data_IF_846452604064
#
_entry.id   IF_846452604064
#
_cell.length_a   1.000
_cell.length_b   1.000
_cell.length_c   1.000
_cell.angle_alpha   90.00
_cell.angle_beta   90.00
_cell.angle_gamma   90.00
#
_symmetry.space_group_name_H-M   'P 1'
#
loop_
_entity.id
_entity.type
_entity.pdbx_description
1 polymer ?
#
# COMPACT_ATOMS: atom_id res chain seq x y z
N UNK A 1 -8.98 -2.12 13.15
CA UNK A 1 -9.90 -1.74 13.21
C UNK A 1 -11.07 -2.01 12.54
N UNK A 2 -11.99 -2.82 13.62
CA UNK A 2 -13.37 -3.39 13.18
C UNK A 2 -14.54 -2.62 12.56
N UNK A 3 -14.57 -2.75 10.95
CA UNK A 3 -15.69 -2.64 10.84
C UNK A 3 -17.35 -2.82 11.16
N UNK A 4 -18.42 -2.26 11.44
CA UNK A 4 -19.03 -2.61 11.48
C UNK A 4 -19.82 -3.97 10.33
N UNK A 5 -20.52 -4.88 10.52
CA UNK A 5 -20.57 -5.96 10.07
C UNK A 5 -21.72 -6.16 9.33
N UNK A 6 -22.13 -4.81 9.37
CA UNK A 6 -23.68 -4.60 8.50
C UNK A 6 -23.66 -3.26 7.33
N UNK A 7 -22.36 -2.88 7.27
CA UNK A 7 -22.13 -1.74 6.35
C UNK A 7 -21.89 -2.61 5.34
N UNK A 8 -22.59 -2.29 3.71
CA UNK A 8 -22.63 -2.69 2.87
C UNK A 8 -21.12 -2.70 1.95
N UNK A 9 -20.83 -3.49 0.95
CA UNK A 9 -19.34 -3.30 0.27
C UNK A 9 -19.60 -1.93 -0.80
N UNK A 10 -18.40 -1.66 -0.69
CA UNK A 10 -17.94 -0.74 -1.74
C UNK A 10 -18.33 -1.16 -3.30
N UNK A 11 -19.37 -0.16 -3.80
CA UNK A 11 -19.70 -0.78 -5.41
C UNK A 11 -18.79 -0.10 -6.26
N UNK A 12 -18.37 -0.99 -7.27
CA UNK A 12 -17.27 -1.23 -8.04
C UNK A 12 -17.59 0.03 -9.06
N UNK A 13 -16.93 0.74 -9.88
CA UNK A 13 -16.69 2.34 -10.73
C UNK A 13 -16.81 3.41 -9.79
N UNK A 14 -17.55 3.45 -8.53
CA UNK A 14 -18.11 4.30 -7.55
C UNK A 14 -16.72 5.01 -6.72
N UNK A 15 -17.11 6.21 -6.94
CA UNK A 15 -16.07 7.27 -5.90
C UNK A 15 -16.49 7.38 -4.54
N UNK A 16 -15.77 7.47 -3.79
CA UNK A 16 -15.68 7.24 -2.09
C UNK A 16 -14.59 7.76 -1.65
N UNK A 17 -15.24 9.27 -0.99
CA UNK A 17 -14.25 10.01 -0.45
C UNK A 17 -14.09 9.68 1.23
N UNK A 18 -12.92 9.36 1.56
CA UNK A 18 -12.26 9.03 2.74
C UNK A 18 -11.87 10.38 3.02
N UNK A 19 -11.84 10.38 4.57
CA UNK A 19 -10.92 11.57 5.82
C UNK A 19 -10.40 10.95 6.74
N UNK A 20 -9.80 11.41 7.23
CA UNK A 20 -8.48 11.05 8.46
C UNK A 20 -8.60 12.45 9.39
N UNK A 21 -8.94 12.48 10.66
CA UNK A 21 -8.66 14.05 11.24
C UNK A 21 -7.33 13.39 12.65
N UNK A 22 -6.41 14.13 13.01
CA UNK A 22 -6.01 13.78 14.16
C UNK A 22 -6.34 14.83 15.09
N UNK A 23 -7.29 14.46 16.13
CA UNK A 23 -7.60 15.55 16.68
C UNK A 23 -6.89 16.00 18.12
N UNK A 24 -5.65 17.03 17.93
CA UNK A 24 -4.86 17.20 19.26
C UNK A 24 -5.86 18.22 20.19
N UNK A 25 -6.83 19.02 20.02
CA UNK A 25 -7.77 19.87 21.14
C UNK A 25 -9.27 19.54 20.32
N UNK A 26 -10.30 18.83 21.61
CA UNK A 26 -11.40 18.65 21.26
C UNK A 26 -11.82 19.91 21.44
N UNK A 27 -11.36 21.27 21.99
CA UNK A 27 -12.50 22.49 21.84
C UNK A 27 -11.53 23.02 20.77
N UNK A 28 -10.77 23.03 19.71
CA UNK A 28 -10.49 23.73 19.09
C UNK A 28 -10.12 22.48 17.39
N UNK A 29 -11.59 22.17 17.07
CA UNK A 29 -11.67 21.09 15.95
C UNK A 29 -11.37 21.61 14.45
N UNK A 30 -11.38 22.90 14.86
CA UNK A 30 -10.42 23.87 13.08
C UNK A 30 -9.02 23.71 12.98
N UNK A 31 -8.16 23.35 13.95
CA UNK A 31 -7.01 22.92 14.07
C UNK A 31 -6.58 21.57 13.89
N UNK A 32 -7.36 20.67 13.50
CA UNK A 32 -6.73 18.99 13.29
C UNK A 32 -6.45 19.60 11.87
N UNK A 33 -5.03 18.36 12.16
CA UNK A 33 -4.57 17.70 10.81
C UNK A 33 -5.83 16.77 10.23
N UNK A 34 -5.49 16.80 9.56
CA UNK A 34 -7.14 16.07 8.37
C UNK A 34 -6.20 15.87 7.24
N UNK A 35 -6.07 14.50 6.39
CA UNK A 35 -5.92 14.27 5.30
C UNK A 35 -7.40 13.72 4.53
N UNK A 36 -7.23 13.17 3.24
CA UNK A 36 -8.31 13.15 2.77
C UNK A 36 -8.03 12.55 1.46
N UNK A 37 -8.81 11.48 0.46
CA UNK A 37 -8.50 11.18 -0.86
C UNK A 37 -10.05 10.61 -1.51
N UNK A 38 -9.82 10.38 -2.07
CA UNK A 38 -11.07 9.30 -3.28
C UNK A 38 -10.40 8.16 -3.11
N UNK A 39 -11.04 6.73 -2.63
CA UNK A 39 -11.24 5.61 -3.22
C UNK A 39 -12.32 4.89 -4.24
N UNK A 40 -11.73 4.14 -5.04
CA UNK A 40 -13.07 3.85 -5.77
C UNK A 40 -12.48 1.74 -6.03
N UNK A 41 -13.66 1.17 -5.80
CA UNK A 41 -13.28 -0.59 -6.00
C UNK A 41 -13.21 -0.34 -7.98
N UNK A 42 -12.09 -0.85 -7.55
CA UNK A 42 -12.04 -1.37 -9.12
C UNK A 42 -12.24 -2.84 -9.30
N UNK A 43 -13.32 -2.85 -10.51
CA UNK A 43 -13.77 -4.58 -11.11
C UNK A 43 -12.11 -5.53 -11.63
N UNK A 44 -12.28 -6.47 -10.82
CA UNK A 44 -11.09 -7.27 -11.12
C UNK A 44 -11.69 -8.33 -12.41
N UNK A 45 -10.77 -8.16 -13.64
CA UNK A 45 -10.84 -8.67 -14.47
C UNK A 45 -10.91 -9.94 -14.48
N UNK A 46 -11.55 -11.34 -15.41
CA UNK A 46 -11.41 -12.55 -14.80
C UNK A 46 -10.19 -13.18 -15.52
N UNK A 47 -8.78 -12.33 -16.49
CA UNK A 47 -7.94 -12.41 -16.76
C UNK A 47 -6.52 -12.18 -15.94
N UNK A 48 -7.30 -11.19 -15.08
CA UNK A 48 -6.23 -10.34 -13.82
C UNK A 48 -6.47 -11.85 -12.74
N UNK A 49 -7.99 -11.68 -12.52
CA UNK A 49 -8.21 -12.59 -11.30
C UNK A 49 -7.16 -13.67 -11.24
N UNK A 50 -7.46 -14.52 -12.37
CA UNK A 50 -6.71 -15.95 -12.21
C UNK A 50 -5.25 -15.52 -12.36
N UNK A 51 -4.41 -14.83 -13.07
CA UNK A 51 -3.11 -14.18 -13.24
C UNK A 51 -2.68 -14.07 -11.68
N UNK A 52 -3.57 -13.31 -10.60
CA UNK A 52 -3.02 -13.48 -9.35
C UNK A 52 -3.67 -14.65 -8.50
N UNK A 53 -4.72 -15.21 -8.78
CA UNK A 53 -4.63 -16.67 -8.42
C UNK A 53 -3.64 -17.89 -8.50
N UNK A 54 -3.01 -17.48 -9.49
CA UNK A 54 -2.36 -18.76 -10.26
C UNK A 54 -0.67 -18.31 -9.28
N UNK A 55 -0.41 -17.24 -8.65
CA UNK A 55 0.85 -16.53 -8.32
C UNK A 55 1.31 -16.71 -7.40
N UNK A 56 2.03 -17.47 -6.98
CA UNK A 56 2.38 -17.50 -5.43
C UNK A 56 3.61 -16.67 -4.91
N UNK A 57 4.73 -15.84 -5.70
CA UNK A 57 4.93 -14.92 -5.16
C UNK A 57 4.49 -13.57 -5.03
N UNK A 58 3.90 -13.09 -3.38
CA UNK A 58 3.56 -11.76 -3.21
C UNK A 58 3.96 -10.71 -4.02
N UNK A 59 5.43 -10.71 -4.37
CA UNK A 59 5.66 -9.66 -5.46
C UNK A 59 5.40 -9.81 -6.74
N UNK A 60 5.29 -10.62 -6.84
CA UNK A 60 4.54 -10.76 -8.56
C UNK A 60 3.29 -10.23 -8.44
N UNK A 61 2.87 -10.69 -7.69
CA UNK A 61 1.18 -10.45 -7.22
C UNK A 61 1.25 -9.02 -7.04
N UNK A 62 1.87 -8.61 -6.39
CA UNK A 62 1.96 -6.73 -6.34
C UNK A 62 2.19 -6.16 -7.22
N UNK A 63 3.00 -6.62 -8.25
CA UNK A 63 3.32 -6.45 -9.69
C UNK A 63 2.15 -5.80 -10.49
N UNK A 64 1.30 -7.17 -10.47
CA UNK A 64 0.20 -7.49 -11.21
C UNK A 64 -0.77 -6.19 -10.86
N UNK A 65 -0.94 -6.06 -9.56
CA UNK A 65 -2.12 -5.15 -9.13
C UNK A 65 -1.60 -4.20 -9.68
N UNK A 66 -0.12 -3.71 -9.95
CA UNK A 66 -0.07 -2.26 -9.93
C UNK A 66 -0.09 -2.01 -11.32
N UNK A 67 0.28 -2.59 -12.25
CA UNK A 67 0.01 -2.78 -13.78
C UNK A 67 -1.10 -2.40 -14.21
N UNK A 68 -2.42 -2.77 -13.11
CA UNK A 68 -3.65 -3.12 -13.68
C UNK A 68 -4.30 -1.42 -12.58
N UNK A 69 -3.64 -0.53 -12.06
CA UNK A 69 -3.62 0.88 -11.37
C UNK A 69 -4.25 0.64 -10.29
N UNK A 70 -4.57 -0.52 -9.82
CA UNK A 70 -4.96 -1.26 -8.57
C UNK A 70 -3.72 -0.94 -6.99
N UNK A 71 -3.37 0.16 -7.03
CA UNK A 71 -1.83 1.12 -6.53
C UNK A 71 -2.51 0.22 -5.05
N UNK A 72 -3.43 0.66 -4.22
CA UNK A 72 -3.86 0.16 -3.01
C UNK A 72 -3.79 -1.43 -2.39
N UNK A 73 -4.34 -2.26 -3.68
CA UNK A 73 -3.85 -3.95 -3.39
C UNK A 73 -2.15 -3.91 -3.18
N UNK A 74 -1.80 -3.12 -4.78
CA UNK A 74 -0.15 -3.43 -4.76
C UNK A 74 0.73 -2.86 -3.33
N UNK A 75 0.28 -1.79 -2.75
CA UNK A 75 1.05 -1.20 -2.11
C UNK A 75 0.80 -1.99 -0.76
N UNK A 76 -0.15 -2.64 -0.09
CA UNK A 76 -0.67 -3.67 0.93
C UNK A 76 -0.23 -5.07 0.51
N UNK A 77 -0.19 -5.61 -0.82
CA UNK A 77 0.94 -6.61 -1.10
C UNK A 77 2.47 -6.68 -0.80
N UNK A 78 2.92 -4.94 -0.87
CA UNK A 78 4.11 -5.81 -0.84
C UNK A 78 4.42 -4.91 0.23
N UNK A 79 3.98 -3.83 1.58
CA UNK A 79 4.00 -3.81 3.06
C UNK A 79 4.06 -5.61 3.73
N UNK A 80 3.08 -6.31 3.41
CA UNK A 80 2.84 -7.55 4.00
C UNK A 80 4.05 -8.49 3.77
N UNK A 81 4.05 -8.07 2.42
CA UNK A 81 5.50 -9.29 1.78
C UNK A 81 6.54 -8.66 2.61
N UNK A 82 7.13 -7.53 2.33
CA UNK A 82 8.44 -6.97 3.31
C UNK A 82 8.52 -7.47 4.71
N UNK A 83 7.25 -7.26 5.32
CA UNK A 83 7.33 -7.84 6.77
C UNK A 83 7.34 -8.95 7.34
N UNK A 84 7.23 -9.96 6.30
CA UNK A 84 7.64 -11.65 5.88
C UNK A 84 8.88 -11.60 5.38
N UNK A 85 9.36 -11.37 4.96
CA UNK A 85 10.76 -11.19 4.39
C UNK A 85 11.43 -9.91 4.36
N UNK A 86 11.99 -9.73 5.41
CA UNK A 86 12.74 -8.15 5.73
C UNK A 86 13.68 -8.35 5.21
N UNK A 87 14.65 -8.94 4.67
CA UNK A 87 15.71 -9.43 4.36
C UNK A 87 16.09 -9.58 2.39
N UNK A 88 15.17 -9.55 2.04
CA UNK A 88 14.15 -9.93 0.01
C UNK A 88 14.95 -8.37 0.17
N UNK A 89 15.77 -7.62 -1.14
CA UNK A 89 15.94 -6.05 -1.24
C UNK A 89 15.06 -5.64 -2.25
N UNK A 90 14.82 -7.02 -3.56
CA UNK A 90 13.86 -7.05 -4.53
C UNK A 90 12.53 -6.41 -4.08
N UNK A 91 11.80 -6.76 -2.97
CA UNK A 91 10.67 -6.62 -2.80
C UNK A 91 10.97 -5.08 -1.95
N UNK A 92 11.84 -4.34 -1.19
CA UNK A 92 11.76 -3.42 -0.81
C UNK A 92 12.18 -2.86 -1.85
N UNK A 93 12.57 -3.08 -3.17
CA UNK A 93 13.16 -1.84 -4.44
C UNK A 93 11.96 -1.40 -4.65
N UNK A 94 11.04 -2.75 -5.16
CA UNK A 94 9.13 -2.85 -5.62
C UNK A 94 8.88 -1.72 -4.64
N UNK A 95 8.76 -1.99 -3.61
CA UNK A 95 7.55 -1.00 -2.80
C UNK A 95 8.48 0.58 -2.90
N UNK A 96 9.33 0.77 -2.57
CA UNK A 96 9.74 2.07 -2.99
C UNK A 96 9.78 2.89 -4.17
N UNK A 97 9.56 2.43 -5.38
CA UNK A 97 9.05 2.29 -6.71
C UNK A 97 8.03 2.87 -6.88
N UNK A 98 7.13 2.49 -6.50
CA UNK A 98 5.72 2.21 -5.98
C UNK A 98 5.44 3.48 -5.54
N UNK A 99 6.15 3.95 -4.23
CA UNK A 99 6.16 4.89 -3.50
C UNK A 99 6.63 6.47 -4.15
N UNK A 100 7.34 6.19 -5.01
CA UNK A 100 8.19 7.46 -6.06
C UNK A 100 7.53 7.68 -6.93
N UNK A 101 6.39 6.72 -7.82
CA UNK A 101 5.48 6.73 -8.38
C UNK A 101 4.31 7.92 -8.07
N UNK A 102 3.92 7.71 -6.73
CA UNK A 102 2.66 8.41 -6.43
C UNK A 102 3.25 9.79 -5.58
N UNK A 103 4.81 10.33 -5.58
CA UNK A 103 5.29 11.48 -5.07
C UNK A 103 5.70 11.27 -3.34
N UNK A 104 5.77 10.00 -3.34
CA UNK A 104 6.31 10.13 -1.96
C UNK A 104 7.48 9.46 -1.40
N UNK A 105 8.42 10.39 -2.38
CA UNK A 105 10.30 9.64 -2.14
C UNK A 105 10.92 9.93 -1.10
N UNK A 106 10.33 10.86 0.08
CA UNK A 106 11.00 10.81 1.50
C UNK A 106 10.50 9.46 2.48
N UNK A 107 8.94 8.89 1.93
CA UNK A 107 8.69 7.94 2.31
C UNK A 107 9.55 6.38 1.40
N UNK A 108 9.82 6.37 0.17
CA UNK A 108 10.52 5.86 -0.38
C UNK A 108 12.01 5.49 0.18
N UNK A 109 12.46 6.17 0.52
CA UNK A 109 13.77 6.28 1.28
C UNK A 109 14.10 5.56 2.20
N UNK A 110 12.89 5.36 3.55
CA UNK A 110 13.12 5.04 4.90
C UNK A 110 13.25 3.51 4.22
N UNK A 111 12.14 2.88 3.50
CA UNK A 111 12.61 1.50 3.22
C UNK A 111 14.05 1.21 2.06
N UNK A 112 14.55 2.11 1.54
CA UNK A 112 16.10 2.03 0.83
C UNK A 112 17.12 2.21 2.52
N UNK A 113 17.16 2.25 3.12
CA UNK A 113 17.88 2.65 4.66
C UNK A 113 18.19 1.88 4.92
N UNK A 114 17.16 0.88 5.59
CA UNK A 114 17.74 -0.33 6.17
C UNK A 114 18.28 -1.61 5.36
N UNK A 115 18.14 -1.42 3.84
CA UNK A 115 18.64 -1.99 3.38
C UNK A 115 20.17 -2.06 3.49
N UNK A 116 20.37 -0.74 3.20
CA UNK A 116 22.16 -0.53 3.60
C UNK A 116 22.66 -0.43 4.88
N UNK A 117 21.78 -0.52 5.80
CA UNK A 117 22.25 -1.00 6.92
C UNK A 117 21.73 -2.54 7.43
N UNK A 118 21.27 -3.12 6.56
CA UNK A 118 21.48 -5.03 6.76
C UNK A 118 22.74 -5.71 5.92
N UNK A 119 22.79 -5.09 4.86
CA UNK A 119 24.23 -5.00 4.15
C UNK A 119 25.44 -4.70 4.63
N UNK A 120 25.42 -4.18 5.40
CA UNK A 120 26.55 -3.36 6.44
C UNK A 120 27.10 -4.52 7.44
N UNK A 121 26.39 -4.91 8.07
CA UNK A 121 25.77 -6.10 8.92
C UNK A 121 27.00 -7.33 8.85
N UNK A 122 26.37 -7.95 7.50
CA UNK A 122 26.47 -8.87 7.40
C UNK A 122 28.24 -8.86 6.39
N UNK A 123 28.87 -7.81 6.55
CA UNK A 123 30.08 -7.64 5.94
C UNK A 123 31.17 -7.61 6.78
N UNK A 124 30.76 -7.96 7.86
CA UNK A 124 31.84 -7.98 9.31
C UNK A 124 31.60 -9.35 10.43
#
# INVERSE_FOLDING_TARGET
>A
VDLPQTTPDLIAGKDYRWSIAVICNPNRRSQDIYAQGWIQRVPLSNELGKAIASTRSEQIRARLYAEAGMWYDAISTLSNATSAEPKNSAIREDLAALLNQVGLPNIAVSFQDELQTARSQTAQ
#
